data_IF_054209735883
#
_entry.id   IF_054209735883
#
_cell.length_a   1.000
_cell.length_b   1.000
_cell.length_c   1.000
_cell.angle_alpha   90.00
_cell.angle_beta   90.00
_cell.angle_gamma   90.00
#
_symmetry.space_group_name_H-M   'P 1'
#
loop_
_entity.id
_entity.type
_entity.pdbx_description
1 polymer ?
#
# COMPACT_ATOMS: atom_id res chain seq x y z
N UNK A 1 -26.62 16.76 -3.68
CA UNK A 1 -26.02 16.85 -2.20
C UNK A 1 -25.80 15.80 -1.83
N UNK A 2 -24.66 15.12 -1.33
CA UNK A 2 -24.43 14.25 -0.66
C UNK A 2 -24.62 14.80 1.00
N UNK A 3 -25.67 13.49 1.62
CA UNK A 3 -25.40 13.86 2.72
C UNK A 3 -24.24 13.43 3.54
N UNK A 4 -23.93 13.92 4.47
CA UNK A 4 -22.87 13.55 5.62
C UNK A 4 -23.34 13.01 6.37
N UNK A 5 -22.99 11.67 6.49
CA UNK A 5 -23.09 10.55 7.65
C UNK A 5 -22.26 11.02 8.55
N UNK A 6 -22.37 12.16 9.69
CA UNK A 6 -21.39 12.07 10.54
C UNK A 6 -21.02 10.87 11.24
N UNK A 7 -19.65 10.61 11.46
CA UNK A 7 -19.21 9.40 12.47
C UNK A 7 -19.85 9.95 13.94
N UNK A 8 -20.37 9.07 14.48
CA UNK A 8 -20.91 9.47 15.95
C UNK A 8 -19.13 9.35 16.97
N UNK A 9 -19.14 10.30 17.97
CA UNK A 9 -18.32 10.11 19.05
C UNK A 9 -17.96 8.42 19.21
N UNK A 10 -18.67 7.73 19.75
CA UNK A 10 -18.71 6.59 20.13
C UNK A 10 -17.04 5.55 18.71
N UNK A 11 -17.77 5.69 17.50
CA UNK A 11 -17.29 5.25 16.37
C UNK A 11 -16.03 5.52 16.54
N UNK A 12 -16.09 7.46 16.60
CA UNK A 12 -14.60 7.89 16.72
C UNK A 12 -13.63 7.20 17.26
N UNK A 13 -14.39 7.40 18.81
CA UNK A 13 -13.48 6.63 19.98
C UNK A 13 -12.87 5.04 19.85
N UNK A 14 -13.66 4.40 19.11
CA UNK A 14 -13.19 3.35 18.61
C UNK A 14 -12.34 2.96 17.55
N UNK A 15 -12.38 3.80 16.25
CA UNK A 15 -11.68 3.88 15.78
C UNK A 15 -10.10 4.24 16.09
N UNK A 16 -10.06 5.33 17.09
CA UNK A 16 -8.86 5.74 17.15
C UNK A 16 -8.09 4.95 18.80
N UNK A 17 -8.74 4.36 19.62
CA UNK A 17 -8.44 2.56 20.34
C UNK A 17 -7.99 2.05 19.08
N UNK A 18 -8.37 1.57 18.26
CA UNK A 18 -8.04 0.38 17.15
C UNK A 18 -6.63 0.83 17.06
N UNK A 19 -6.47 1.86 16.27
CA UNK A 19 -5.63 2.58 16.11
C UNK A 19 -4.39 2.91 16.50
N UNK A 20 -4.40 2.63 17.78
CA UNK A 20 -3.58 2.57 19.05
C UNK A 20 -3.46 1.14 19.20
N UNK A 21 -4.01 0.60 19.44
CA UNK A 21 -3.72 -0.89 19.91
C UNK A 21 -3.00 -1.48 18.97
N UNK A 22 -2.90 -1.25 17.22
CA UNK A 22 -2.46 -1.98 16.50
C UNK A 22 -1.45 -0.72 16.18
N UNK A 23 -0.63 0.41 16.51
CA UNK A 23 0.56 0.89 16.06
C UNK A 23 1.82 0.06 15.90
N UNK A 24 2.04 -0.98 17.19
CA UNK A 24 3.41 -1.65 17.45
C UNK A 24 3.42 -2.43 15.79
N UNK A 25 1.78 -3.57 16.16
CA UNK A 25 1.62 -4.25 14.27
C UNK A 25 2.13 -3.65 13.15
N UNK A 26 1.70 -2.25 13.19
CA UNK A 26 1.71 -1.33 11.77
C UNK A 26 2.97 -1.06 11.09
N UNK A 27 3.80 -0.30 12.41
CA UNK A 27 4.81 -0.37 12.60
C UNK A 27 6.05 -1.50 11.90
N UNK A 28 5.60 -2.79 12.51
CA UNK A 28 6.30 -3.82 12.10
C UNK A 28 6.01 -4.40 10.65
N UNK A 29 4.89 -4.06 10.57
CA UNK A 29 4.30 -4.71 8.65
C UNK A 29 5.07 -3.28 8.33
N UNK A 30 5.32 -1.93 8.50
CA UNK A 30 5.83 -0.96 7.46
C UNK A 30 7.23 -1.72 7.58
N UNK A 31 8.04 -1.71 8.98
CA UNK A 31 9.21 -2.40 8.25
C UNK A 31 10.11 -3.39 8.06
N UNK A 32 8.67 -4.58 7.37
CA UNK A 32 8.91 -5.71 6.81
C UNK A 32 8.74 -5.37 5.53
N UNK A 33 8.06 -4.51 5.11
CA UNK A 33 7.55 -4.11 4.03
C UNK A 33 8.66 -3.13 3.30
N UNK A 34 9.47 -2.11 4.16
CA UNK A 34 10.22 -1.46 3.96
C UNK A 34 11.84 -2.17 3.17
N UNK A 35 11.63 -3.52 3.55
CA UNK A 35 13.06 -4.51 3.69
C UNK A 35 13.21 -4.69 2.46
N UNK A 36 11.63 -4.88 1.22
CA UNK A 36 11.49 -5.30 -0.28
C UNK A 36 11.54 -4.28 -0.90
N UNK A 37 12.55 -4.33 -1.98
CA UNK A 37 13.21 -3.19 -2.51
C UNK A 37 12.49 -3.27 -3.85
N UNK A 38 11.52 -2.55 -3.71
CA UNK A 38 10.25 -2.52 -4.76
C UNK A 38 10.52 -1.20 -5.74
N UNK A 39 11.62 -1.04 -6.45
CA UNK A 39 11.70 0.28 -7.12
C UNK A 39 11.34 -0.09 -8.39
N UNK A 40 10.80 0.79 -9.63
CA UNK A 40 10.02 1.11 -10.76
C UNK A 40 10.76 0.19 -11.34
N UNK A 41 9.66 -0.94 -12.14
CA UNK A 41 9.66 -2.34 -12.62
C UNK A 41 10.34 -3.50 -11.83
N UNK A 42 9.86 -3.55 -10.36
CA UNK A 42 10.73 -4.41 -9.63
C UNK A 42 10.01 -4.20 -8.27
N UNK A 43 8.44 -3.99 -8.19
CA UNK A 43 7.25 -4.48 -7.81
C UNK A 43 7.06 -5.56 -7.26
N UNK A 44 7.07 -6.75 -7.98
CA UNK A 44 6.23 -7.75 -7.69
C UNK A 44 6.69 -8.70 -6.18
N UNK A 45 8.04 -8.81 -5.52
CA UNK A 45 7.90 -8.90 -4.30
C UNK A 45 7.32 -8.24 -3.79
N UNK A 46 6.61 -7.04 -3.32
CA UNK A 46 5.86 -6.03 -2.51
C UNK A 46 4.61 -6.38 -3.56
N UNK A 47 4.68 -6.42 -4.14
CA UNK A 47 2.62 -6.76 -4.90
C UNK A 47 2.59 -7.93 -3.92
N UNK A 48 3.58 -9.36 -4.19
CA UNK A 48 2.92 -10.79 -3.32
C UNK A 48 2.84 -10.32 -2.07
N UNK A 49 4.00 -9.42 -1.25
CA UNK A 49 3.90 -9.63 0.14
C UNK A 49 2.16 -8.43 0.85
N UNK A 50 1.95 -7.45 -0.34
CA UNK A 50 0.71 -7.19 0.13
C UNK A 50 -0.78 -8.08 -0.34
N UNK A 51 -0.37 -8.89 -1.32
CA UNK A 51 -1.53 -9.94 -1.86
C UNK A 51 -1.30 -10.56 -0.68
N UNK A 52 -0.52 -11.39 0.14
CA UNK A 52 -0.29 -12.36 1.27
C UNK A 52 -0.78 -11.50 2.82
N UNK A 53 -0.81 -10.78 2.54
CA UNK A 53 -1.02 -9.99 3.68
C UNK A 53 -2.94 -9.73 3.89
N UNK A 54 -3.21 -9.14 2.80
CA UNK A 54 -4.69 -9.08 2.37
C UNK A 54 -5.08 -10.38 2.48
N UNK A 55 -5.14 -11.60 1.56
CA UNK A 55 -5.04 -12.72 2.31
C UNK A 55 -5.05 -13.45 3.35
N UNK A 56 -4.39 -13.22 3.95
CA UNK A 56 -4.07 -13.41 5.90
C UNK A 56 -5.57 -12.75 6.78
N UNK A 57 -5.50 -11.26 6.21
CA UNK A 57 -7.22 -10.79 7.08
C UNK A 57 -8.33 -11.14 6.30
N UNK A 58 -8.56 -12.03 5.59
CA UNK A 58 -9.63 -12.59 5.03
C UNK A 58 -10.15 -11.87 4.00
N UNK A 59 -9.25 -10.86 3.34
CA UNK A 59 -9.90 -10.06 2.05
C UNK A 59 -10.09 -11.00 0.92
N UNK A 60 -10.94 -10.81 -0.11
CA UNK A 60 -11.39 -11.40 -0.96
C UNK A 60 -10.03 -10.21 -2.34
N UNK A 61 -8.97 -11.30 -2.36
CA UNK A 61 -7.74 -10.63 -3.30
C UNK A 61 -8.08 -10.76 -4.29
N UNK A 62 -7.77 -9.94 -5.60
CA UNK A 62 -8.08 -10.08 -6.63
C UNK A 62 -6.67 -9.30 -7.15
N UNK A 63 -5.65 -9.74 -8.09
CA UNK A 63 -4.45 -9.62 -8.85
C UNK A 63 -4.30 -9.85 -10.08
N UNK A 64 -4.18 -8.87 -11.01
CA UNK A 64 -4.08 -9.21 -12.39
C UNK A 64 -2.92 -8.40 -12.73
N UNK A 65 -2.48 -8.83 -14.20
CA UNK A 65 -1.80 -8.50 -14.38
C UNK A 65 -1.99 -7.39 -15.44
N UNK A 66 -1.70 -6.43 -15.73
CA UNK A 66 -1.98 -5.07 -16.68
C UNK A 66 -1.65 -5.14 -17.59
N UNK A 67 -2.48 -5.51 -18.73
CA UNK A 67 -2.28 -5.53 -20.37
C UNK A 67 -2.50 -3.93 -20.66
N UNK A 68 -1.09 -3.53 -21.28
CA UNK A 68 -1.31 -2.07 -21.61
C UNK A 68 -2.00 -1.82 -22.93
N UNK A 69 -2.69 -3.22 -23.62
CA UNK A 69 -3.19 -2.65 -24.80
C UNK A 69 -4.68 -2.63 -24.40
N UNK A 70 -5.21 -2.64 -23.38
CA UNK A 70 -6.81 -2.33 -22.61
C UNK A 70 -6.75 -0.81 -21.98
N UNK A 71 -5.05 -0.25 -21.97
CA UNK A 71 -5.58 1.05 -21.55
C UNK A 71 -4.97 2.31 -22.45
N UNK A 72 -4.07 1.77 -24.46
CA UNK A 72 -4.02 2.66 -24.46
C UNK A 72 -4.67 3.99 -25.40
N UNK A 73 -6.12 3.11 -25.50
CA UNK A 73 -7.02 4.02 -25.47
C UNK A 73 -8.22 5.14 -24.80
N UNK A 74 -7.35 4.89 -23.51
CA UNK A 74 -8.17 5.55 -22.29
C UNK A 74 -7.74 7.31 -22.47
N UNK A 75 -8.49 8.07 -22.22
CA UNK A 75 -8.21 9.48 -22.01
C UNK A 75 -7.37 9.25 -20.73
N UNK A 76 -6.25 10.54 -21.47
CA UNK A 76 -4.97 10.42 -20.11
C UNK A 76 -3.88 9.30 -20.13
N UNK A 77 -3.90 8.23 -21.10
CA UNK A 77 -3.08 7.52 -21.03
C UNK A 77 -1.57 7.91 -21.94
N UNK A 78 -0.24 8.48 -20.91
CA UNK A 78 0.81 8.81 -21.53
C UNK A 78 1.53 7.82 -22.58
N UNK A 79 3.18 8.60 -23.14
CA UNK A 79 3.88 7.60 -23.33
C UNK A 79 4.57 6.42 -22.15
N UNK A 80 4.97 5.47 -22.65
CA UNK A 80 5.09 4.65 -21.46
C UNK A 80 6.54 4.48 -22.32
N UNK A 81 7.52 4.60 -20.91
CA UNK A 81 8.82 4.80 -20.68
C UNK A 81 8.99 3.83 -19.62
N UNK A 82 9.97 2.10 -20.33
CA UNK A 82 10.32 0.66 -19.60
C UNK A 82 9.52 -0.10 -19.83
N UNK A 83 10.02 -1.20 -18.89
CA UNK A 83 9.16 -2.71 -19.25
C UNK A 83 8.24 -2.92 -18.15
N UNK A 84 6.68 -2.66 -18.46
CA UNK A 84 5.92 -2.88 -18.10
C UNK A 84 5.07 -4.96 -17.97
N UNK A 85 6.34 -5.03 -18.81
CA UNK A 85 5.62 -6.85 -19.12
C UNK A 85 5.14 -7.30 -17.72
N UNK A 86 5.50 -7.40 -16.58
CA UNK A 86 5.44 -7.85 -15.18
C UNK A 86 4.20 -6.76 -14.14
N UNK A 87 3.73 -5.38 -14.72
CA UNK A 87 2.64 -4.81 -14.29
C UNK A 87 1.83 -5.06 -13.59
N UNK A 88 1.72 -5.12 -12.34
CA UNK A 88 0.35 -6.00 -12.11
C UNK A 88 -0.51 -4.83 -11.26
N UNK A 89 -1.84 -5.05 -10.40
CA UNK A 89 -2.58 -4.44 -9.52
C UNK A 89 -3.26 -5.24 -8.78
N UNK A 90 -3.01 -5.25 -7.19
CA UNK A 90 -3.65 -5.87 -5.87
C UNK A 90 -4.51 -5.34 -5.57
N UNK A 91 -6.19 -5.78 -5.45
CA UNK A 91 -7.02 -5.55 -4.72
C UNK A 91 -7.82 -6.38 -3.60
N UNK A 92 -7.57 -5.56 -2.74
CA UNK A 92 -8.26 -6.35 -1.72
C UNK A 92 -9.62 -5.78 -0.68
N UNK A 93 -10.91 -5.95 -1.08
CA UNK A 93 -11.93 -6.57 -0.97
C UNK A 93 -12.68 -6.90 -0.03
N UNK A 94 -13.19 -6.38 1.05
CA UNK A 94 -13.76 -6.33 2.62
C UNK A 94 -15.13 -6.26 2.33
N UNK A 95 -15.70 -7.44 2.03
CA UNK A 95 -17.50 -7.50 1.97
C UNK A 95 -18.20 -7.61 3.01
N UNK A 96 -19.39 -6.91 3.77
CA UNK A 96 -19.53 -6.63 5.11
C UNK A 96 -21.17 -7.88 4.80
N UNK A 97 -21.27 -8.50 5.66
CA UNK A 97 -22.61 -9.62 5.40
C UNK A 97 -23.80 -8.38 5.08
N UNK A 98 -23.93 -7.09 5.89
CA UNK A 98 -24.98 -6.17 5.80
C UNK A 98 -24.25 -4.77 5.22
N UNK A 99 -24.65 -4.64 4.10
CA UNK A 99 -24.16 -3.14 3.51
C UNK A 99 -25.28 -2.22 4.06
N UNK A 100 -24.15 -1.34 5.39
CA UNK A 100 -25.29 -0.18 5.89
C UNK A 100 -24.65 1.00 5.71
N UNK A 101 -23.40 1.04 5.10
CA UNK A 101 -22.71 2.50 4.71
C UNK A 101 -21.99 2.83 3.29
N UNK A 102 -21.29 3.76 3.40
CA UNK A 102 -20.95 3.95 2.29
C UNK A 102 -19.41 3.13 1.75
N UNK A 103 -19.19 2.74 0.31
CA UNK A 103 -17.85 1.89 0.13
C UNK A 103 -16.54 3.41 0.05
N UNK A 104 -15.60 2.58 0.73
CA UNK A 104 -14.43 3.60 0.59
C UNK A 104 -13.44 2.55 -0.37
N UNK A 105 -12.72 3.41 -1.09
CA UNK A 105 -11.38 2.83 -1.90
C UNK A 105 -10.60 3.76 -0.95
N UNK A 106 -9.42 2.62 -0.58
CA UNK A 106 -8.05 3.44 -0.35
C UNK A 106 -6.71 2.88 -1.27
N UNK A 107 -6.25 3.66 -1.67
CA UNK A 107 -4.94 3.45 -3.05
C UNK A 107 -4.29 4.42 -2.36
N UNK A 108 -2.84 3.11 -2.82
CA UNK A 108 -1.20 3.39 -2.75
C UNK A 108 -0.94 3.07 -3.69
N UNK A 109 0.84 3.57 -4.23
CA UNK A 109 1.67 2.91 -4.84
C UNK A 109 2.44 2.31 -4.16
N UNK A 110 3.46 0.83 -4.59
CA UNK A 110 4.22 0.18 -3.95
C UNK A 110 5.63 0.62 -4.42
N UNK A 111 5.64 1.02 -5.79
CA UNK A 111 6.77 1.83 -6.18
C UNK A 111 7.45 2.36 -5.32
N UNK A 112 8.98 2.51 -5.49
CA UNK A 112 10.00 3.42 -4.70
C UNK A 112 10.96 4.26 -5.62
N UNK A 113 11.06 5.38 -5.61
CA UNK A 113 12.36 6.02 -5.88
C UNK A 113 14.18 5.39 -5.77
N UNK A 114 14.51 5.29 -6.58
CA UNK A 114 15.77 5.02 -6.48
C UNK A 114 16.82 5.14 -5.29
N UNK A 115 17.78 5.03 -4.73
CA UNK A 115 18.45 4.74 -3.40
C UNK A 115 19.15 6.20 -3.49
N UNK A 116 20.01 6.35 -4.72
CA UNK A 116 21.02 6.91 -4.33
C UNK A 116 22.30 6.67 -4.75
N UNK A 117 23.05 7.61 -3.76
CA UNK A 117 24.64 7.09 -3.50
C UNK A 117 24.18 6.58 -1.89
N UNK A 118 24.90 5.17 -1.83
CA UNK A 118 24.64 4.51 -0.46
C UNK A 118 25.30 5.44 0.44
N UNK A 119 26.51 5.57 0.40
CA UNK A 119 27.15 6.59 1.27
C UNK A 119 26.49 7.93 1.92
N UNK A 120 24.86 8.21 1.40
CA UNK A 120 24.48 8.83 2.11
C UNK A 120 23.35 8.65 2.90
N UNK A 121 23.58 7.42 3.37
CA UNK A 121 22.37 7.06 4.66
C UNK A 121 23.06 6.71 5.42
N UNK A 122 22.67 6.98 6.71
CA UNK A 122 23.35 6.16 7.87
C UNK A 122 22.90 4.73 8.18
N UNK A 123 21.75 4.30 7.73
CA UNK A 123 21.64 3.18 7.39
C UNK A 123 20.98 2.29 5.99
N UNK A 124 21.68 0.88 5.68
CA UNK A 124 21.12 0.49 4.50
C UNK A 124 19.49 0.94 3.96
N UNK A 125 19.49 1.72 2.92
CA UNK A 125 18.04 2.23 2.40
C UNK A 125 16.64 0.92 2.98
N UNK A 126 17.06 -0.18 2.44
CA UNK A 126 15.78 -1.30 3.36
C UNK A 126 16.06 -1.96 4.21
N UNK A 127 17.08 -1.58 4.98
CA UNK A 127 17.12 -1.68 6.66
C UNK A 127 16.52 -1.07 7.22
N UNK A 128 15.21 -0.99 7.63
CA UNK A 128 14.57 -0.15 8.33
C UNK A 128 15.01 0.69 9.67
N UNK A 129 15.17 1.65 10.06
CA UNK A 129 15.89 1.40 11.26
C UNK A 129 14.83 2.51 11.50
N UNK A 130 14.45 2.65 13.35
CA UNK A 130 13.48 3.05 14.18
C UNK A 130 14.49 3.95 15.05
N UNK A 131 14.48 5.18 15.53
CA UNK A 131 15.06 5.81 16.07
C UNK A 131 14.11 7.09 16.48
N UNK A 132 14.21 7.63 17.70
CA UNK A 132 14.04 8.86 18.65
C UNK A 132 12.17 8.76 17.69
N UNK A 133 11.30 7.60 17.76
CA UNK A 133 9.92 7.84 16.66
C UNK A 133 9.90 8.17 15.47
N UNK A 134 10.88 7.84 14.54
CA UNK A 134 11.01 7.98 13.16
C UNK A 134 11.83 6.96 12.92
N UNK A 135 11.02 6.18 12.13
CA UNK A 135 11.58 4.92 10.96
C UNK A 135 12.19 5.74 9.74
N UNK A 136 13.57 4.94 9.46
CA UNK A 136 14.32 5.67 8.45
C UNK A 136 14.38 4.32 7.48
N UNK A 137 14.02 4.56 6.27
CA UNK A 137 14.49 3.73 5.44
C UNK A 137 13.85 4.03 4.05
N UNK A 138 13.67 3.34 3.13
CA UNK A 138 13.74 3.79 1.43
C UNK A 138 12.05 3.41 1.32
N UNK A 139 11.63 4.96 1.03
CA UNK A 139 9.53 4.58 1.62
C UNK A 139 8.68 4.62 2.63
N UNK A 140 9.95 4.46 3.40
CA UNK A 140 9.71 4.53 5.13
C UNK A 140 8.18 6.16 5.33
#
# INVERSE_FOLDING_TARGET
>A
MTAHLPVDDADRAAIVAAVADNFESQTAFLADFVRIPSQRFEEGPAQDFIAAALRARGYEVDDWKIELDDLKDLKGFGPIEGDFSRARSVVGAHRPDQVKGRSLILQGHLDVVPTGPLEMWETPPYEPAIKDGWMNGRGA
#
